data_IF_814170983318
#
_entry.id   IF_814170983318
#
_cell.length_a   1.000
_cell.length_b   1.000
_cell.length_c   1.000
_cell.angle_alpha   90.00
_cell.angle_beta   90.00
_cell.angle_gamma   90.00
#
_symmetry.space_group_name_H-M   'P 1'
#
loop_
_entity.id
_entity.type
_entity.pdbx_description
1 polymer ?
#
# COMPACT_ATOMS: atom_id res chain seq x y z
N UNK A 1 -13.15 21.56 18.42
CA UNK A 1 -12.19 20.97 16.96
C UNK A 1 -12.60 20.15 16.07
N UNK A 2 -13.52 19.43 16.66
CA UNK A 2 -14.69 18.50 15.73
C UNK A 2 -15.21 19.53 14.36
N UNK A 3 -15.90 20.69 14.67
CA UNK A 3 -16.64 21.38 14.06
C UNK A 3 -15.56 21.97 12.79
N UNK A 4 -14.29 22.35 13.54
CA UNK A 4 -13.01 23.05 12.76
C UNK A 4 -12.51 21.92 11.78
N UNK A 5 -12.30 20.93 12.22
CA UNK A 5 -11.59 20.01 11.16
C UNK A 5 -12.91 19.38 9.96
N UNK A 6 -14.07 19.32 10.53
CA UNK A 6 -15.46 18.87 9.59
C UNK A 6 -15.34 20.18 8.62
N UNK A 7 -15.30 21.46 8.77
CA UNK A 7 -15.62 22.64 8.17
C UNK A 7 -14.18 22.77 6.92
N UNK A 8 -12.99 22.06 7.34
CA UNK A 8 -11.46 22.15 7.08
C UNK A 8 -11.88 20.64 5.89
N UNK A 9 -12.18 19.51 5.81
CA UNK A 9 -12.51 18.36 5.03
C UNK A 9 -13.26 18.88 4.01
N UNK A 10 -14.61 19.53 4.57
CA UNK A 10 -15.84 19.80 3.66
C UNK A 10 -15.48 21.06 2.31
N UNK A 11 -13.94 21.80 2.75
CA UNK A 11 -13.44 22.73 1.86
C UNK A 11 -12.30 21.88 0.82
N UNK A 12 -11.36 20.99 1.41
CA UNK A 12 -10.76 19.88 1.09
C UNK A 12 -11.02 20.15 -0.54
N UNK A 13 -10.27 19.63 -1.50
CA UNK A 13 -10.03 18.36 -2.43
C UNK A 13 -9.98 17.10 -2.36
N UNK A 14 -10.24 16.13 -3.13
CA UNK A 14 -9.39 15.21 -3.04
C UNK A 14 -8.91 14.62 -3.48
N UNK A 15 -7.98 14.82 -3.91
CA UNK A 15 -6.12 15.08 -4.19
C UNK A 15 -5.76 15.66 -2.66
N UNK A 16 -6.07 16.30 -2.19
CA UNK A 16 -5.67 17.42 -0.80
C UNK A 16 -5.76 16.47 0.29
N UNK A 17 -6.94 16.24 0.29
CA UNK A 17 -7.65 14.60 1.66
C UNK A 17 -6.77 13.64 1.50
N UNK A 18 -6.13 13.18 0.22
CA UNK A 18 -5.19 11.79 0.11
C UNK A 18 -4.02 12.43 0.69
N UNK A 19 -3.42 13.39 0.17
CA UNK A 19 -2.37 13.96 0.76
C UNK A 19 -2.34 14.03 2.24
N UNK A 20 -2.89 14.65 2.51
CA UNK A 20 -3.35 14.80 4.14
C UNK A 20 -3.27 13.20 5.28
N UNK A 21 -4.18 12.44 4.56
CA UNK A 21 -4.57 11.31 4.92
C UNK A 21 -3.17 10.25 4.73
N UNK A 22 -2.43 10.56 3.57
CA UNK A 22 -1.13 9.97 3.62
C UNK A 22 -0.26 10.32 4.79
N UNK A 23 -0.45 11.59 4.65
CA UNK A 23 0.96 12.39 5.98
C UNK A 23 0.39 12.18 7.33
N UNK A 24 -0.83 11.73 7.48
CA UNK A 24 -1.18 11.92 9.06
C UNK A 24 -1.04 10.05 9.80
N UNK A 25 -1.13 9.07 8.15
CA UNK A 25 -1.33 8.09 9.33
C UNK A 25 0.12 7.72 8.50
N UNK A 26 0.99 8.12 7.68
CA UNK A 26 2.02 8.31 7.90
C UNK A 26 3.10 8.33 9.30
N UNK A 27 2.39 9.14 9.88
CA UNK A 27 2.75 9.85 11.25
C UNK A 27 2.29 8.71 12.47
N UNK A 28 1.06 8.37 12.43
CA UNK A 28 0.53 7.30 13.29
C UNK A 28 1.43 6.03 13.30
N UNK A 29 1.53 5.52 11.87
CA UNK A 29 2.29 4.71 11.86
C UNK A 29 3.60 4.59 12.60
N UNK A 30 4.16 5.50 12.19
CA UNK A 30 5.70 6.03 12.74
C UNK A 30 5.84 6.04 14.48
N UNK A 31 4.50 6.57 14.76
CA UNK A 31 4.41 6.99 16.55
C UNK A 31 4.10 5.93 16.85
N UNK A 32 2.79 4.97 16.41
CA UNK A 32 2.90 3.79 17.23
C UNK A 32 3.16 2.36 16.83
N UNK A 33 3.93 2.15 16.16
CA UNK A 33 4.01 1.07 15.62
C UNK A 33 5.82 0.65 15.08
N UNK A 34 6.34 1.85 14.91
CA UNK A 34 7.78 1.77 14.69
C UNK A 34 8.55 2.62 15.86
N UNK A 35 9.68 1.55 15.91
CA UNK A 35 10.72 2.51 17.05
C UNK A 35 11.66 4.14 16.74
N UNK A 36 10.71 4.55 15.59
CA UNK A 36 10.98 5.88 15.17
C UNK A 36 11.44 7.05 15.81
N UNK A 37 10.98 7.23 17.33
CA UNK A 37 11.35 8.27 18.46
C UNK A 37 12.80 7.97 18.33
N UNK A 38 13.46 6.07 18.58
CA UNK A 38 14.73 6.41 19.30
C UNK A 38 15.67 6.12 17.51
N UNK A 39 15.02 5.80 16.32
CA UNK A 39 15.78 5.82 15.09
C UNK A 39 15.95 7.46 14.69
N UNK A 40 15.13 8.06 14.91
CA UNK A 40 15.41 9.43 14.94
C UNK A 40 15.99 10.67 15.98
N UNK A 41 16.03 9.48 16.71
CA UNK A 41 17.25 10.24 17.84
C UNK A 41 18.81 11.01 17.40
N UNK A 42 19.11 12.29 17.78
CA UNK A 42 20.32 12.52 17.33
C UNK A 42 21.75 11.18 17.04
N UNK A 43 21.58 10.41 18.26
CA UNK A 43 22.36 9.07 18.35
C UNK A 43 21.98 8.24 17.69
N UNK A 44 20.66 8.28 17.12
CA UNK A 44 20.96 6.81 15.59
C UNK A 44 21.09 7.56 14.44
N UNK A 45 21.03 9.26 13.99
CA UNK A 45 21.88 9.43 13.11
C UNK A 45 23.16 9.49 12.70
N UNK A 46 23.95 9.94 14.44
CA UNK A 46 25.04 9.93 14.23
C UNK A 46 25.53 8.28 14.13
N UNK A 47 24.82 6.95 14.60
CA UNK A 47 25.69 5.80 14.34
C UNK A 47 25.31 5.47 12.53
N UNK A 48 24.27 5.85 12.15
CA UNK A 48 24.05 5.68 10.66
C UNK A 48 25.38 6.08 9.75
N UNK A 49 26.00 7.34 10.31
CA UNK A 49 27.10 7.70 9.91
C UNK A 49 28.37 7.26 10.16
N UNK A 50 28.31 6.98 10.90
CA UNK A 50 29.50 5.95 11.46
C UNK A 50 29.41 4.78 10.81
N UNK A 51 28.72 4.15 10.64
CA UNK A 51 28.47 2.69 10.37
C UNK A 51 29.03 3.13 8.16
N UNK A 52 28.72 4.39 8.17
CA UNK A 52 29.09 4.42 6.62
C UNK A 52 30.37 5.31 6.32
N UNK A 53 31.05 5.50 7.72
CA UNK A 53 32.21 5.86 7.55
C UNK A 53 32.79 4.59 7.32
N UNK A 54 32.41 4.13 8.49
CA UNK A 54 33.44 2.16 8.70
C UNK A 54 33.71 1.70 7.81
N UNK A 55 32.45 1.69 6.74
CA UNK A 55 32.23 0.57 5.72
C UNK A 55 33.44 1.17 4.34
N UNK A 56 33.17 2.41 4.47
CA UNK A 56 34.09 3.82 2.96
C UNK A 56 35.52 3.20 3.28
N UNK A 57 36.07 3.27 4.77
CA UNK A 57 37.32 3.54 5.45
C UNK A 57 37.92 1.66 5.31
N UNK A 58 36.65 0.61 5.34
CA UNK A 58 36.89 -1.16 4.63
C UNK A 58 37.71 -1.21 3.79
N UNK A 59 36.36 -0.54 2.70
CA UNK A 59 36.83 -0.33 1.16
C UNK A 59 37.90 0.44 1.03
N UNK A 60 38.06 1.74 1.37
CA UNK A 60 39.60 1.85 1.12
C UNK A 60 41.28 1.42 1.75
N UNK A 61 40.82 0.59 2.75
CA UNK A 61 42.00 -0.14 3.43
C UNK A 61 41.93 -1.73 2.38
N UNK A 62 41.01 -2.45 1.95
CA UNK A 62 40.32 -3.50 1.29
C UNK A 62 40.97 -3.21 0.08
N UNK A 63 40.96 -1.98 -0.91
CA UNK A 63 41.09 -1.47 -1.86
C UNK A 63 43.11 -1.64 -2.11
N UNK A 64 43.81 -1.05 -1.12
CA UNK A 64 45.46 -0.55 -1.09
C UNK A 64 45.98 -2.04 -0.81
N UNK A 65 45.66 -2.79 -0.09
CA UNK A 65 45.88 -4.02 0.31
C UNK A 65 46.70 -4.74 -0.95
N UNK A 66 47.48 -5.29 -0.70
CA UNK A 66 47.97 -6.68 -1.97
C UNK A 66 47.63 -7.50 -1.38
N UNK A 67 46.72 -8.23 -2.68
CA UNK A 67 45.59 -9.22 -2.84
C UNK A 67 46.35 -10.61 -3.65
N UNK A 68 47.53 -10.90 -3.12
CA UNK A 68 48.22 -12.30 -4.43
C UNK A 68 48.07 -13.64 -3.92
N UNK A 69 47.94 -13.74 -2.61
CA UNK A 69 47.24 -15.10 -1.96
C UNK A 69 45.84 -14.78 -1.61
N UNK A 70 45.28 -14.51 -2.19
CA UNK A 70 43.40 -14.57 -2.34
C UNK A 70 43.36 -14.99 -3.59
N UNK A 71 41.73 -15.58 -3.93
CA UNK A 71 41.70 -16.92 -4.32
C UNK A 71 40.55 -15.61 -5.07
N UNK A 72 40.26 -15.21 -6.36
CA UNK A 72 40.14 -14.38 -7.13
C UNK A 72 38.13 -14.13 -6.67
N UNK A 73 37.79 -15.05 -6.23
CA UNK A 73 36.26 -15.12 -5.85
C UNK A 73 36.12 -14.37 -4.66
N UNK A 74 36.87 -14.77 -4.08
CA UNK A 74 36.61 -14.11 -2.67
C UNK A 74 37.03 -12.84 -2.23
N UNK A 75 38.09 -12.36 -3.31
CA UNK A 75 38.45 -10.84 -3.59
C UNK A 75 37.11 -10.15 -4.00
N UNK A 76 36.22 -10.77 -5.00
CA UNK A 76 35.37 -9.73 -5.60
C UNK A 76 33.87 -9.98 -4.81
N UNK A 77 33.81 -11.14 -3.91
CA UNK A 77 32.79 -11.04 -2.88
C UNK A 77 32.99 -10.35 -2.13
N UNK A 78 33.93 -10.00 -1.58
CA UNK A 78 34.56 -9.18 -0.44
C UNK A 78 33.88 -7.23 -1.14
N UNK A 79 34.43 -7.07 -2.45
CA UNK A 79 34.22 -5.65 -2.65
C UNK A 79 32.51 -5.98 -3.58
N UNK A 80 31.92 -6.83 -3.52
CA UNK A 80 30.64 -6.82 -3.91
C UNK A 80 29.85 -6.54 -2.33
N UNK A 81 30.22 -7.18 -1.19
CA UNK A 81 29.52 -6.77 -0.31
C UNK A 81 29.60 -5.48 0.16
N UNK A 82 31.08 -4.93 0.37
CA UNK A 82 31.18 -3.60 0.95
C UNK A 82 30.16 -2.43 0.14
N UNK A 83 30.68 -2.78 -1.33
CA UNK A 83 29.94 -2.09 -2.20
C UNK A 83 28.18 -1.97 -2.04
N UNK A 84 27.60 -3.04 -1.66
CA UNK A 84 26.64 -3.36 -1.40
C UNK A 84 26.35 -2.64 -0.09
N UNK A 85 26.77 -2.82 0.78
CA UNK A 85 26.35 -2.24 2.20
C UNK A 85 26.72 -0.74 2.20
N UNK A 86 27.52 0.06 1.30
CA UNK A 86 27.56 1.30 1.13
C UNK A 86 26.12 1.99 0.66
N UNK A 87 26.06 0.99 -0.83
CA UNK A 87 24.57 1.16 -1.36
C UNK A 87 23.23 1.87 -0.11
N UNK A 88 23.45 0.24 0.39
CA UNK A 88 22.41 -0.19 1.33
C UNK A 88 22.31 1.45 2.27
N UNK A 89 23.10 1.37 3.21
CA UNK A 89 23.26 2.28 4.43
C UNK A 89 22.90 4.24 2.92
N UNK A 90 23.49 4.33 2.00
CA UNK A 90 23.40 5.73 1.35
C UNK A 90 21.89 5.62 1.27
N UNK A 91 21.16 4.61 0.94
CA UNK A 91 19.58 3.98 0.61
C UNK A 91 18.95 4.50 2.26
N UNK A 92 19.52 3.62 2.97
CA UNK A 92 18.69 4.06 4.24
C UNK A 92 18.82 5.80 4.47
N UNK A 93 19.94 6.14 5.01
CA UNK A 93 20.20 7.51 4.97
C UNK A 93 19.29 8.58 4.35
N UNK A 94 19.33 8.13 2.26
CA UNK A 94 18.18 9.07 1.66
C UNK A 94 17.09 8.51 2.69
N UNK A 95 16.35 7.61 2.33
CA UNK A 95 14.86 7.31 2.83
C UNK A 95 14.64 8.22 4.42
N UNK A 96 16.09 8.27 5.26
CA UNK A 96 15.60 8.98 6.65
C UNK A 96 15.50 10.75 6.51
N UNK A 97 16.63 10.85 5.41
CA UNK A 97 16.02 12.76 5.33
C UNK A 97 15.35 12.65 4.33
N UNK A 98 14.25 12.11 3.98
CA UNK A 98 13.26 12.03 3.13
C UNK A 98 12.13 11.89 3.94
N UNK A 99 12.56 11.79 5.36
CA UNK A 99 10.95 10.79 6.17
C UNK A 99 10.28 12.11 6.79
N UNK A 100 8.99 12.35 7.11
CA UNK A 100 8.26 13.04 7.84
C UNK A 100 8.73 14.18 8.92
N UNK A 101 9.36 13.07 10.02
CA UNK A 101 10.23 13.74 10.83
C UNK A 101 11.15 14.89 10.33
N UNK A 102 11.84 14.43 9.56
CA UNK A 102 13.03 15.16 9.44
C UNK A 102 12.21 16.70 9.07
N UNK A 103 11.43 16.47 8.13
CA UNK A 103 10.79 17.57 7.86
C UNK A 103 10.09 18.70 8.95
N UNK A 104 9.53 17.88 9.76
CA UNK A 104 8.40 18.27 10.62
C UNK A 104 9.68 19.13 12.11
N UNK A 105 10.78 18.44 12.44
CA UNK A 105 11.70 19.14 13.07
C UNK A 105 12.58 20.47 11.86
N UNK A 106 13.02 19.98 10.77
CA UNK A 106 13.28 21.52 9.83
C UNK A 106 12.55 22.39 9.27
N UNK A 107 11.28 21.96 9.53
CA UNK A 107 10.07 23.05 9.13
C UNK A 107 9.75 23.88 9.86
N UNK A 108 10.15 23.97 11.09
CA UNK A 108 10.03 24.72 12.02
C UNK A 108 10.49 26.28 11.65
N UNK A 109 10.06 27.61 11.34
CA UNK A 109 10.68 28.86 11.38
C UNK A 109 11.45 28.68 12.67
N UNK A 110 12.87 28.84 12.66
CA UNK A 110 13.68 29.51 13.68
C UNK A 110 13.57 30.69 12.80
N UNK A 111 13.22 31.82 12.95
CA UNK A 111 13.33 33.43 12.63
C UNK A 111 15.20 33.28 13.25
N UNK A 112 15.86 33.68 12.43
CA UNK A 112 17.21 34.32 12.39
C UNK A 112 18.27 33.18 11.78
N UNK A 113 19.52 33.69 10.63
CA UNK A 113 20.06 33.28 9.72
C UNK A 113 19.63 33.18 8.98
N UNK A 114 19.36 34.30 7.89
CA UNK A 114 19.06 34.29 6.29
C UNK A 114 19.62 33.76 5.33
N UNK A 115 20.57 33.29 5.72
CA UNK A 115 21.31 32.31 4.06
C UNK A 115 21.68 30.78 3.94
N UNK A 116 21.24 29.99 5.43
CA UNK A 116 21.28 28.71 5.29
C UNK A 116 19.63 27.97 5.23
N UNK A 117 19.40 28.50 5.61
CA UNK A 117 17.68 28.29 5.83
C UNK A 117 17.14 28.37 3.95
N UNK A 118 17.63 29.23 3.66
CA UNK A 118 16.98 29.27 2.09
C UNK A 118 17.31 28.13 1.14
N UNK A 119 18.58 27.59 1.48
CA UNK A 119 19.32 26.52 0.84
C UNK A 119 18.72 25.24 1.11
N UNK A 120 18.17 24.89 2.61
CA UNK A 120 17.66 23.92 3.23
C UNK A 120 16.15 23.96 2.93
N UNK A 121 15.45 24.75 2.51
CA UNK A 121 13.92 24.76 2.16
C UNK A 121 13.93 24.70 0.82
N UNK A 122 14.41 25.52 0.08
CA UNK A 122 15.04 24.90 -1.45
C UNK A 122 14.89 23.69 -1.78
N UNK A 123 16.09 22.62 -1.05
CA UNK A 123 16.46 21.28 -1.28
C UNK A 123 15.15 20.60 -0.43
N UNK A 124 14.02 21.25 0.56
CA UNK A 124 12.68 20.51 1.39
C UNK A 124 11.73 20.97 -0.14
N UNK A 125 11.88 21.37 -0.45
CA UNK A 125 11.13 21.92 -1.37
C UNK A 125 10.79 21.00 -2.85
N UNK A 126 12.51 21.16 -3.05
CA UNK A 126 12.79 19.92 -4.03
C UNK A 126 12.47 18.17 -3.78
N UNK A 127 12.89 18.27 -2.70
CA UNK A 127 12.30 16.84 -2.07
C UNK A 127 10.91 16.68 -1.89
N UNK A 128 10.07 17.51 -1.33
CA UNK A 128 8.39 17.29 -1.74
C UNK A 128 7.87 17.08 -2.97
N UNK A 129 8.22 17.56 -3.65
CA UNK A 129 7.96 17.73 -5.17
C UNK A 129 8.20 15.82 -5.65
N UNK A 130 9.00 15.19 -4.95
CA UNK A 130 9.17 13.83 -5.45
C UNK A 130 7.72 13.22 -4.82
N UNK A 131 7.58 13.48 -3.59
CA UNK A 131 6.44 13.15 -2.61
C UNK A 131 4.84 13.55 -3.01
N UNK A 132 4.93 14.27 -4.11
CA UNK A 132 3.34 15.35 -4.12
C UNK A 132 2.89 13.69 -4.68
N UNK A 133 1.79 14.50 -4.88
CA UNK A 133 0.41 12.71 -5.32
C UNK A 133 1.24 13.30 -6.72
N UNK A 134 1.57 12.04 -7.78
CA UNK A 134 1.37 11.66 -9.61
C UNK A 134 1.05 10.93 -10.09
N UNK A 135 -0.34 11.62 -10.36
CA UNK A 135 -0.81 10.77 -11.43
C UNK A 135 -0.72 10.55 -12.67
N UNK A 136 -0.90 9.54 -13.26
CA UNK A 136 -0.26 9.32 -14.78
C UNK A 136 -1.29 9.03 -15.26
N UNK A 137 -1.46 8.73 -16.76
CA UNK A 137 -2.73 7.92 -17.51
C UNK A 137 -2.17 6.87 -17.69
N UNK A 138 -3.13 5.92 -18.08
CA UNK A 138 -3.35 4.37 -18.34
C UNK A 138 -3.82 4.27 -19.38
N UNK A 139 -2.97 4.00 -20.71
CA UNK A 139 -3.50 3.51 -21.47
C UNK A 139 -4.76 1.86 -21.98
N UNK A 140 -4.52 1.16 -20.37
CA UNK A 140 -4.87 -0.39 -19.85
C UNK A 140 -6.24 -0.73 -20.32
N UNK A 141 -7.45 1.13 -20.28
CA UNK A 141 -8.61 1.15 -20.35
C UNK A 141 -9.54 1.02 -21.67
N UNK A 142 -8.85 -0.16 -22.67
CA UNK A 142 -9.50 -0.17 -24.35
C UNK A 142 -10.43 -0.61 -24.49
N UNK A 143 -11.71 -0.79 -23.19
CA UNK A 143 -13.22 -0.59 -23.71
C UNK A 143 -14.02 0.02 -23.76
N UNK A 144 -13.40 1.20 -22.63
CA UNK A 144 -14.20 1.97 -21.73
C UNK A 144 -13.29 3.94 -22.70
N UNK A 145 -14.78 4.77 -23.45
CA UNK A 145 -13.89 5.67 -23.08
C UNK A 145 -13.26 6.70 -22.21
N UNK A 146 -12.80 5.91 -21.87
CA UNK A 146 -12.08 6.66 -20.00
C UNK A 146 -10.91 6.57 -20.31
N UNK A 147 -9.68 7.84 -20.54
CA UNK A 147 -8.42 8.15 -19.74
C UNK A 147 -8.45 8.03 -18.46
N UNK A 148 -8.52 6.47 -17.85
CA UNK A 148 -7.88 6.37 -16.61
C UNK A 148 -6.93 7.14 -15.83
N UNK A 149 -6.33 7.47 -14.44
CA UNK A 149 -5.19 8.05 -13.79
C UNK A 149 -5.11 7.53 -12.93
N UNK A 150 -4.21 6.74 -13.15
CA UNK A 150 -3.65 5.73 -11.50
C UNK A 150 -2.56 6.37 -11.33
N UNK A 151 -2.25 6.06 -9.99
CA UNK A 151 -1.48 7.05 -8.44
C UNK A 151 0.01 5.78 -9.23
N UNK A 152 1.12 6.56 -9.41
CA UNK A 152 2.59 6.15 -9.96
C UNK A 152 3.28 6.87 -9.40
N UNK A 153 3.69 6.81 -7.53
CA UNK A 153 4.98 7.10 -7.59
C UNK A 153 6.15 6.37 -7.69
N UNK A 154 7.39 6.71 -7.70
CA UNK A 154 8.39 5.40 -7.34
C UNK A 154 8.66 4.93 -6.37
N UNK A 155 8.70 3.89 -5.94
CA UNK A 155 8.62 3.08 -4.64
C UNK A 155 9.36 3.90 -3.28
N UNK A 156 10.28 4.20 -3.65
CA UNK A 156 11.38 5.16 -2.04
C UNK A 156 10.15 6.37 -1.85
N UNK A 157 9.50 6.67 -2.81
CA UNK A 157 8.91 8.11 -2.22
C UNK A 157 7.56 8.00 -1.84
N UNK A 158 7.00 6.73 -1.80
CA UNK A 158 5.69 5.67 -1.65
C UNK A 158 5.67 6.14 0.21
N UNK A 159 4.45 6.99 0.77
CA UNK A 159 4.22 6.88 1.89
C UNK A 159 3.30 5.65 2.31
N UNK A 160 2.73 4.91 1.28
CA UNK A 160 1.57 3.85 1.70
C UNK A 160 1.75 3.03 0.26
N UNK A 161 0.77 1.70 -0.16
CA UNK A 161 1.50 1.13 -0.58
C UNK A 161 0.96 1.68 -2.28
N UNK A 162 0.24 2.65 -2.27
CA UNK A 162 -0.74 2.98 -3.68
C UNK A 162 -1.60 2.28 -4.62
N UNK A 163 -1.53 0.62 -3.32
CA UNK A 163 -2.16 -0.06 -3.90
C UNK A 163 -3.74 -0.40 -3.50
N UNK A 164 -4.88 -0.86 -4.85
CA UNK A 164 -5.67 -1.59 -4.14
C UNK A 164 -5.53 -2.92 -3.82
N UNK A 165 -5.74 -3.80 -3.10
CA UNK A 165 -5.63 -5.32 -3.30
C UNK A 165 -7.48 -5.78 -3.42
N UNK A 166 -7.54 -6.92 -4.02
CA UNK A 166 -8.53 -7.60 -4.96
C UNK A 166 -8.51 -9.05 -3.99
N UNK A 167 -9.33 -9.49 -3.50
CA UNK A 167 -10.18 -11.15 -3.40
C UNK A 167 -11.20 -11.56 -4.01
N UNK A 168 -11.18 -12.30 -4.86
CA UNK A 168 -12.72 -12.63 -5.40
C UNK A 168 -12.77 -14.06 -4.86
N UNK A 169 -13.90 -14.19 -3.89
CA UNK A 169 -14.01 -15.34 -2.97
C UNK A 169 -14.91 -16.51 -4.33
N UNK A 170 -15.33 -16.11 -5.11
CA UNK A 170 -16.01 -17.21 -5.80
C UNK A 170 -14.72 -17.96 -6.82
N UNK A 171 -13.69 -16.63 -7.73
CA UNK A 171 -12.41 -17.00 -8.04
C UNK A 171 -11.54 -17.56 -7.63
N UNK A 172 -11.49 -17.61 -5.91
CA UNK A 172 -10.35 -18.51 -5.31
C UNK A 172 -11.07 -20.01 -5.18
N UNK A 173 -12.50 -20.33 -5.23
CA UNK A 173 -13.03 -21.45 -4.70
C UNK A 173 -13.77 -22.20 -5.86
N UNK A 174 -12.84 -21.74 -7.17
CA UNK A 174 -13.28 -21.94 -8.50
C UNK A 174 -11.58 -22.12 -8.98
N UNK A 175 -10.65 -21.95 -8.39
CA UNK A 175 -9.12 -21.93 -8.95
C UNK A 175 -8.77 -20.46 -10.06
N UNK A 176 -9.44 -20.02 -10.05
CA UNK A 176 -9.47 -18.67 -11.22
C UNK A 176 -8.34 -17.89 -10.44
N UNK A 177 -7.23 -17.76 -11.12
CA UNK A 177 -6.11 -16.62 -11.39
C UNK A 177 -6.74 -15.32 -11.38
N UNK A 178 -6.09 -14.12 -9.83
CA UNK A 178 -6.71 -13.18 -10.76
C UNK A 178 -5.98 -12.72 -11.71
N UNK A 179 -6.43 -11.83 -12.27
CA UNK A 179 -5.98 -10.94 -13.14
C UNK A 179 -5.33 -9.32 -12.87
N UNK A 180 -4.80 -8.81 -13.12
CA UNK A 180 -4.18 -7.32 -12.89
C UNK A 180 -4.34 -6.48 -14.00
N UNK A 181 -5.63 -5.60 -14.03
CA UNK A 181 -5.61 -4.61 -14.66
C UNK A 181 -4.79 -3.78 -15.13
N UNK A 182 -4.28 -2.94 -13.93
CA UNK A 182 -2.87 -1.90 -14.34
C UNK A 182 -1.95 -2.61 -14.57
N UNK A 183 -1.48 -2.95 -15.60
CA UNK A 183 0.09 -3.28 -16.03
C UNK A 183 0.83 -1.90 -16.15
N UNK A 184 1.22 -1.71 -14.90
CA UNK A 184 2.35 -0.54 -14.85
C UNK A 184 3.36 -0.86 -14.34
N UNK A 185 4.38 -1.25 -15.60
CA UNK A 185 6.10 -1.84 -15.35
C UNK A 185 6.36 -0.44 -15.07
N UNK A 186 6.62 -0.06 -13.38
CA UNK A 186 7.05 1.00 -12.94
C UNK A 186 8.57 1.06 -13.25
N UNK A 187 8.84 2.51 -13.48
CA UNK A 187 9.93 2.67 -13.30
C UNK A 187 11.00 2.43 -12.46
N UNK A 188 10.88 1.54 -11.39
CA UNK A 188 11.81 1.01 -10.64
C UNK A 188 11.85 -0.09 -10.63
N UNK A 189 11.25 -1.05 -11.40
CA UNK A 189 10.96 -2.15 -11.68
C UNK A 189 11.72 -2.19 -12.80
N UNK A 190 12.01 -1.54 -14.00
CA UNK A 190 13.61 -1.26 -15.03
C UNK A 190 14.53 -0.46 -14.69
N UNK A 191 14.40 -0.30 -13.23
CA UNK A 191 15.31 0.04 -12.28
C UNK A 191 16.70 -1.15 -11.63
N UNK A 192 15.99 -1.40 -11.34
CA UNK A 192 15.85 -2.80 -10.11
C UNK A 192 16.74 -3.86 -11.16
N UNK A 193 15.42 -4.37 -12.56
CA UNK A 193 16.14 -4.95 -13.33
C UNK A 193 17.57 -4.74 -13.97
N UNK A 194 17.42 -3.73 -14.48
CA UNK A 194 18.58 -2.47 -14.70
C UNK A 194 20.31 -2.66 -14.09
N UNK A 195 19.91 -2.67 -12.76
CA UNK A 195 20.85 -2.62 -11.33
C UNK A 195 21.28 -4.55 -11.19
N UNK A 196 20.59 -5.09 -11.37
CA UNK A 196 20.11 -6.27 -11.25
C UNK A 196 21.07 -7.57 -12.89
N UNK A 197 20.54 -6.79 -13.57
CA UNK A 197 21.07 -7.15 -14.95
C UNK A 197 22.77 -6.68 -14.90
N UNK A 198 22.46 -5.53 -14.68
CA UNK A 198 24.12 -4.94 -14.45
C UNK A 198 25.48 -5.60 -13.51
N UNK A 199 24.83 -5.99 -12.36
CA UNK A 199 25.64 -6.75 -10.98
C UNK A 199 25.34 -8.02 -11.27
N UNK A 200 24.73 -8.76 -12.50
CA UNK A 200 25.28 -9.83 -13.28
C UNK A 200 23.74 -11.00 -11.78
N UNK A 201 22.97 -10.36 -10.76
CA UNK A 201 22.50 -10.69 -9.73
C UNK A 201 21.77 -11.93 -10.64
N UNK A 202 20.93 -11.62 -11.54
CA UNK A 202 20.30 -12.16 -12.21
C UNK A 202 20.28 -13.85 -12.44
N UNK A 203 22.22 -13.77 -12.97
CA UNK A 203 22.40 -14.68 -13.57
C UNK A 203 22.91 -15.51 -12.50
N UNK A 204 23.26 -15.54 -11.46
CA UNK A 204 23.83 -15.58 -9.60
C UNK A 204 22.53 -16.50 -9.13
N UNK A 205 21.43 -15.65 -9.57
CA UNK A 205 20.21 -15.92 -8.88
C UNK A 205 19.60 -17.28 -9.76
N UNK A 206 19.75 -17.15 -11.26
CA UNK A 206 18.93 -18.80 -11.84
C UNK A 206 20.09 -19.33 -11.88
N UNK A 207 21.54 -19.25 -11.24
CA UNK A 207 22.07 -20.21 -11.40
C UNK A 207 22.52 -21.25 -9.75
N UNK A 208 22.44 -20.55 -9.07
CA UNK A 208 22.59 -20.78 -7.83
C UNK A 208 21.60 -20.86 -6.49
N UNK A 209 20.93 -19.33 -6.62
CA UNK A 209 19.32 -19.16 -5.69
C UNK A 209 18.20 -20.12 -6.09
N UNK A 210 18.10 -19.49 -7.28
CA UNK A 210 16.72 -20.57 -7.79
C UNK A 210 16.99 -22.13 -8.09
N UNK A 211 17.95 -22.97 -8.43
CA UNK A 211 17.94 -24.01 -8.36
C UNK A 211 18.28 -24.42 -6.55
N UNK A 212 19.01 -23.80 -5.60
CA UNK A 212 18.60 -24.35 -4.79
C UNK A 212 17.48 -23.81 -4.03
N UNK A 213 17.17 -22.80 -3.92
CA UNK A 213 15.65 -22.41 -3.11
C UNK A 213 14.68 -23.40 -3.71
N UNK A 214 14.27 -23.11 -5.05
CA UNK A 214 13.72 -24.85 -6.06
C UNK A 214 13.85 -25.93 -5.22
N UNK A 215 15.12 -26.50 -5.15
CA UNK A 215 15.65 -27.86 -4.23
C UNK A 215 14.86 -27.60 -2.80
N UNK A 216 14.92 -26.65 -2.30
CA UNK A 216 14.59 -26.20 -0.72
C UNK A 216 12.96 -26.27 -0.74
N UNK A 217 12.43 -25.64 -1.97
CA UNK A 217 11.14 -25.58 -1.95
C UNK A 217 10.49 -26.69 -1.87
N UNK A 218 10.84 -27.06 -2.80
CA UNK A 218 10.53 -28.79 -2.99
C UNK A 218 11.11 -30.02 -1.93
N UNK A 219 11.70 -29.61 -0.96
CA UNK A 219 12.47 -30.29 -0.14
C UNK A 219 11.65 -30.55 1.06
N UNK A 220 11.20 -29.15 1.35
CA UNK A 220 10.24 -28.78 2.31
C UNK A 220 8.83 -28.89 1.98
N UNK A 221 8.24 -28.90 0.89
CA UNK A 221 6.68 -29.02 0.29
C UNK A 221 6.53 -30.64 0.69
N UNK A 222 6.85 -31.29 0.60
CA UNK A 222 7.06 -33.04 0.47
C UNK A 222 6.98 -33.34 1.82
N UNK A 223 7.59 -32.83 2.59
CA UNK A 223 7.75 -32.96 4.53
C UNK A 223 6.30 -32.96 4.87
N UNK A 224 5.68 -33.86 5.38
CA UNK A 224 3.83 -33.81 6.09
C UNK A 224 4.13 -32.76 7.25
N UNK A 225 5.09 -32.62 7.94
CA UNK A 225 5.61 -32.03 8.96
C UNK A 225 6.22 -30.31 8.54
N UNK A 226 6.50 -29.95 7.76
CA UNK A 226 6.50 -28.78 7.02
C UNK A 226 4.57 -28.19 6.98
N UNK A 227 3.75 -28.93 5.80
CA UNK A 227 2.66 -28.69 5.44
C UNK A 227 1.68 -28.82 7.28
N UNK A 228 2.02 -29.46 8.06
CA UNK A 228 1.34 -29.73 9.62
C UNK A 228 1.63 -27.91 10.22
N UNK A 229 3.54 -27.45 10.24
CA UNK A 229 3.80 -26.64 10.76
C UNK A 229 3.38 -25.03 10.33
N UNK A 230 3.24 -25.06 8.74
CA UNK A 230 2.44 -24.39 8.14
C UNK A 230 0.84 -24.26 8.33
N UNK A 231 0.21 -24.98 8.62
CA UNK A 231 -1.21 -25.22 9.36
C UNK A 231 -1.22 -25.01 10.60
N UNK A 232 -0.17 -25.67 11.61
CA UNK A 232 -0.25 -25.29 13.12
C UNK A 232 -0.07 -23.91 13.15
N UNK A 233 1.25 -23.07 12.18
CA UNK A 233 0.66 -21.72 12.75
C UNK A 233 -0.10 -20.56 11.82
N UNK A 234 -0.72 -21.19 10.97
CA UNK A 234 -2.13 -20.61 9.80
C UNK A 234 -1.28 -20.06 9.36
N UNK A 235 -0.30 -20.16 8.76
CA UNK A 235 -0.01 -19.59 7.88
C UNK A 235 -0.37 -19.99 6.64
N UNK A 236 -0.70 -21.36 6.22
CA UNK A 236 -1.15 -21.73 4.83
C UNK A 236 -2.34 -20.98 4.35
N UNK A 237 -3.32 -20.78 5.43
CA UNK A 237 -4.54 -19.84 5.15
C UNK A 237 -3.82 -18.38 4.44
N UNK A 238 -2.98 -17.85 5.18
CA UNK A 238 -2.81 -16.87 5.26
C UNK A 238 -1.88 -16.27 3.87
N UNK A 239 -1.28 -17.21 3.04
CA UNK A 239 -0.70 -17.52 2.38
C UNK A 239 -1.66 -17.65 0.82
N UNK A 240 -2.31 -18.79 1.22
CA UNK A 240 -3.39 -18.85 0.09
C UNK A 240 -3.90 -17.36 -0.08
N UNK A 241 -4.72 -16.85 0.99
CA UNK A 241 -5.36 -15.23 1.10
C UNK A 241 -4.36 -14.45 0.29
N UNK A 242 -3.21 -14.68 0.16
CA UNK A 242 -2.26 -13.41 -0.53
C UNK A 242 -1.61 -14.42 -2.16
N UNK A 243 -1.79 -15.39 -2.35
CA UNK A 243 -1.75 -16.09 -3.66
C UNK A 243 -2.86 -15.56 -4.84
N UNK A 244 -4.51 -15.81 -4.18
CA UNK A 244 -5.20 -15.50 -4.75
C UNK A 244 -6.06 -13.21 -4.54
N UNK A 245 -5.03 -13.41 -3.94
CA UNK A 245 -4.94 -11.49 -3.75
C UNK A 245 -4.32 -11.12 -5.00
N UNK A 246 -5.18 -10.31 -5.68
CA UNK A 246 -4.71 -9.54 -6.92
C UNK A 246 -4.57 -7.89 -6.27
N UNK A 247 -3.05 -6.97 -6.92
CA UNK A 247 -3.36 -5.51 -6.51
C UNK A 247 -2.86 -4.68 -7.56
N UNK A 248 -3.60 -3.64 -7.31
CA UNK A 248 -4.39 -2.81 -8.56
C UNK A 248 -3.90 -1.67 -8.02
N UNK A 249 -3.40 -0.26 -9.04
CA UNK A 249 -2.98 0.67 -8.59
C UNK A 249 -4.33 1.75 -7.92
N UNK A 250 -4.44 1.99 -7.20
CA UNK A 250 -5.25 3.13 -6.64
C UNK A 250 -5.71 4.23 -7.80
N UNK A 251 -6.95 4.33 -8.84
CA UNK A 251 -7.01 5.02 -9.76
C UNK A 251 -8.03 6.39 -8.97
N UNK A 252 -7.67 7.92 -9.40
CA UNK A 252 -8.21 8.94 -9.42
C UNK A 252 -9.48 8.55 -8.89
N UNK A 253 -10.34 7.98 -10.17
CA UNK A 253 -11.84 8.03 -10.28
C UNK A 253 -12.36 7.24 -9.20
N UNK A 254 -11.92 6.23 -8.61
CA UNK A 254 -12.52 5.49 -7.12
C UNK A 254 -12.21 6.12 -6.15
N UNK A 255 -11.02 6.64 -6.12
CA UNK A 255 -10.79 7.87 -4.97
C UNK A 255 -11.81 8.68 -4.53
N UNK A 256 -11.96 9.48 -5.86
CA UNK A 256 -12.82 10.67 -6.21
C UNK A 256 -14.51 10.25 -5.48
N UNK A 257 -14.52 9.27 -5.71
CA UNK A 257 -16.00 8.43 -5.47
C UNK A 257 -15.78 7.67 -3.87
N UNK A 258 -15.46 7.74 -3.50
CA UNK A 258 -15.10 7.61 -2.24
C UNK A 258 -15.01 8.66 -1.00
N UNK A 259 -13.78 9.34 -1.27
CA UNK A 259 -14.37 10.80 -0.88
C UNK A 259 -15.60 11.44 -1.08
N UNK A 260 -16.07 11.35 -2.24
CA UNK A 260 -17.51 12.16 -2.24
C UNK A 260 -18.25 11.61 -1.39
N UNK A 261 -18.65 9.76 -1.46
CA UNK A 261 -19.68 9.59 -0.14
C UNK A 261 -18.90 9.59 1.36
N UNK A 262 -17.75 9.78 1.23
CA UNK A 262 -17.44 10.12 2.66
C UNK A 262 -18.00 11.75 3.54
N UNK A 263 -17.65 12.26 2.19
CA UNK A 263 -17.66 14.11 2.18
C UNK A 263 -19.56 13.98 2.22
N UNK A 264 -20.30 13.28 1.60
CA UNK A 264 -21.77 13.42 1.90
C UNK A 264 -21.85 12.75 3.12
N UNK A 265 -21.75 11.65 4.05
CA UNK A 265 -21.91 11.17 5.10
C UNK A 265 -21.57 12.32 6.23
N UNK A 266 -20.38 12.52 5.99
CA UNK A 266 -19.76 14.12 7.40
C UNK A 266 -20.68 14.82 6.94
N UNK A 267 -21.44 15.58 6.41
CA UNK A 267 -22.07 16.52 6.20
C UNK A 267 -23.31 15.80 6.96
N UNK A 268 -24.07 14.76 6.99
CA UNK A 268 -25.29 14.52 7.58
C UNK A 268 -25.04 13.95 8.60
N UNK A 269 -23.30 13.93 9.24
CA UNK A 269 -23.31 14.08 10.82
C UNK A 269 -23.07 15.42 11.54
N UNK A 270 -24.37 15.82 12.54
CA UNK A 270 -24.11 16.86 13.20
C UNK A 270 -23.70 16.35 14.34
N UNK A 271 -22.81 15.41 15.00
CA UNK A 271 -22.21 15.50 15.74
C UNK A 271 -21.65 13.67 15.78
N UNK A 272 -20.32 13.55 16.64
CA UNK A 272 -19.59 12.17 16.60
C UNK A 272 -20.34 11.29 17.06
N UNK A 273 -21.16 11.43 18.10
CA UNK A 273 -22.26 9.88 18.03
C UNK A 273 -23.03 9.92 16.80
N UNK A 274 -23.39 10.68 16.12
CA UNK A 274 -24.49 10.61 14.81
C UNK A 274 -23.24 9.88 13.82
N UNK A 275 -22.08 10.81 13.46
CA UNK A 275 -20.71 9.75 12.65
C UNK A 275 -20.87 9.03 12.81
N UNK A 276 -20.45 8.03 14.41
CA UNK A 276 -20.05 6.59 15.13
C UNK A 276 -21.21 5.75 14.24
N UNK A 277 -23.00 6.24 14.74
CA UNK A 277 -24.24 5.74 14.09
C UNK A 277 -24.16 5.53 12.74
N UNK A 278 -23.63 6.14 11.59
CA UNK A 278 -23.33 6.54 9.85
C UNK A 278 -22.53 5.27 9.71
N UNK A 279 -21.48 5.10 10.71
CA UNK A 279 -19.97 4.23 10.56
C UNK A 279 -20.42 2.80 10.70
N UNK A 280 -21.05 2.82 12.05
CA UNK A 280 -21.58 1.19 12.51
C UNK A 280 -22.70 0.92 11.53
N UNK A 281 -23.39 1.86 10.76
CA UNK A 281 -24.33 1.11 10.16
C UNK A 281 -24.30 0.03 9.53
N UNK A 282 -22.97 -0.29 8.81
CA UNK A 282 -22.73 -1.58 8.02
C UNK A 282 -23.63 -1.06 6.27
N UNK A 283 -23.98 -0.39 5.91
CA UNK A 283 -24.68 -0.55 5.05
C UNK A 283 -26.73 -0.70 5.26
N UNK A 284 -26.62 -0.50 6.32
CA UNK A 284 -28.28 -0.47 6.68
C UNK A 284 -28.55 0.81 6.39
N UNK A 285 -28.17 2.13 6.84
CA UNK A 285 -28.28 3.30 6.40
C UNK A 285 -28.81 3.05 4.83
N UNK A 286 -28.26 3.00 4.14
CA UNK A 286 -28.56 2.56 2.45
C UNK A 286 -29.43 2.27 2.37
N UNK A 287 -29.66 0.87 2.63
CA UNK A 287 -30.81 0.02 2.83
C UNK A 287 -32.06 0.70 3.25
N UNK A 288 -31.80 1.53 4.63
CA UNK A 288 -33.36 1.68 4.82
C UNK A 288 -33.82 3.05 3.97
N UNK A 289 -32.95 3.92 3.55
CA UNK A 289 -32.85 5.00 2.17
C UNK A 289 -33.74 4.34 0.98
N UNK A 290 -33.32 2.87 0.47
CA UNK A 290 -33.46 2.32 -0.55
C UNK A 290 -35.42 1.62 -0.35
N UNK A 291 -35.60 1.48 0.99
CA UNK A 291 -36.32 0.64 1.23
C UNK A 291 -37.76 1.23 1.85
N UNK A 292 -37.03 2.72 2.52
CA UNK A 292 -38.48 3.42 2.55
C UNK A 292 -39.02 3.99 1.36
N UNK A 293 -38.40 3.79 -0.28
CA UNK A 293 -39.25 4.44 -1.20
C UNK A 293 -39.83 3.22 -1.43
N UNK A 294 -39.98 2.16 -1.06
CA UNK A 294 -40.16 0.67 -1.59
C UNK A 294 -41.13 -0.20 -0.48
N UNK A 295 -42.23 0.71 -0.07
CA UNK A 295 -42.74 0.09 0.91
C UNK A 295 -43.83 -1.35 0.93
N UNK A 296 -42.83 -2.48 1.08
CA UNK A 296 -42.95 -3.72 1.26
C UNK A 296 -42.41 -4.63 2.41
N UNK A 297 -43.72 -5.32 2.89
CA UNK A 297 -43.01 -5.89 4.18
C UNK A 297 -42.00 -7.33 4.58
N UNK A 298 -41.44 -7.65 3.30
CA UNK A 298 -40.49 -8.23 2.76
C UNK A 298 -39.13 -7.58 2.21
N UNK A 299 -39.39 -6.52 2.58
CA UNK A 299 -37.89 -5.66 2.26
C UNK A 299 -38.02 -5.47 3.79
N UNK A 300 -38.63 -5.60 4.74
CA UNK A 300 -37.98 -4.96 6.00
C UNK A 300 -37.76 -6.15 6.67
N UNK A 301 -37.92 -7.65 6.39
CA UNK A 301 -37.25 -9.17 6.75
C UNK A 301 -36.60 -9.01 6.10
N UNK A 302 -36.23 -8.74 5.13
CA UNK A 302 -34.64 -8.33 4.39
C UNK A 302 -33.62 -7.87 5.15
N UNK A 303 -33.94 -6.59 5.40
CA UNK A 303 -33.55 -5.57 6.39
C UNK A 303 -32.99 -5.83 7.56
N UNK A 304 -33.45 -6.76 8.60
CA UNK A 304 -33.34 -7.53 9.35
C UNK A 304 -32.25 -8.81 9.63
N UNK A 305 -32.42 -9.46 8.66
CA UNK A 305 -31.54 -10.62 7.82
C UNK A 305 -30.26 -10.14 7.43
N UNK A 306 -30.10 -8.97 6.51
CA UNK A 306 -28.65 -8.71 6.65
C UNK A 306 -28.46 -7.40 7.56
N UNK A 307 -28.44 -6.90 8.90
CA UNK A 307 -28.09 -5.82 9.73
C UNK A 307 -27.81 -6.82 11.46
N UNK A 308 -28.19 -7.99 11.78
CA UNK A 308 -28.36 -8.54 12.46
C UNK A 308 -27.32 -9.79 12.66
N UNK A 309 -26.42 -9.58 12.27
CA UNK A 309 -25.05 -10.18 11.62
C UNK A 309 -23.89 -9.66 11.96
N UNK A 310 -23.07 -10.24 12.86
CA UNK A 310 -21.27 -9.94 13.00
C UNK A 310 -20.90 -9.44 11.67
N UNK A 311 -20.01 -8.03 11.48
CA UNK A 311 -19.70 -7.57 10.68
C UNK A 311 -18.89 -8.24 9.18
N UNK A 312 -17.80 -9.52 9.94
CA UNK A 312 -17.16 -10.37 8.80
C UNK A 312 -18.72 -10.79 8.06
N UNK A 313 -19.58 -11.22 8.65
CA UNK A 313 -20.69 -11.93 8.00
C UNK A 313 -21.26 -11.15 7.05
N UNK A 314 -21.28 -9.91 7.31
CA UNK A 314 -22.04 -8.77 6.81
C UNK A 314 -20.86 -8.49 5.56
N UNK A 315 -19.89 -8.30 5.50
CA UNK A 315 -19.00 -8.08 4.57
C UNK A 315 -19.43 -9.24 3.32
N UNK A 316 -19.31 -10.80 4.00
CA UNK A 316 -19.02 -11.90 3.03
C UNK A 316 -20.54 -12.01 2.33
N UNK A 317 -21.70 -12.00 2.92
CA UNK A 317 -23.15 -11.90 2.02
C UNK A 317 -23.14 -10.64 1.43
N UNK A 318 -22.93 -9.28 1.20
CA UNK A 318 -22.74 -8.13 0.54
C UNK A 318 -21.56 -8.32 -0.45
N UNK A 319 -20.42 -9.40 -0.35
CA UNK A 319 -19.26 -9.76 -1.46
C UNK A 319 -20.24 -10.46 -2.01
N UNK A 320 -20.74 -11.89 -1.84
CA UNK A 320 -21.21 -12.34 -2.81
C UNK A 320 -22.73 -11.68 -3.55
N UNK A 321 -23.47 -11.16 -3.13
CA UNK A 321 -24.30 -9.87 -3.58
C UNK A 321 -23.98 -9.19 -4.92
N UNK A 322 -22.86 -8.33 -4.37
CA UNK A 322 -22.06 -7.73 -5.18
C UNK A 322 -21.67 -8.56 -6.42
N UNK A 323 -21.19 -9.54 -6.16
CA UNK A 323 -20.55 -10.53 -7.23
C UNK A 323 -21.62 -10.86 -8.15
N UNK A 324 -22.84 -11.42 -7.76
CA UNK A 324 -24.04 -11.92 -8.65
C UNK A 324 -24.46 -10.80 -9.58
N UNK A 325 -24.62 -10.01 -8.61
CA UNK A 325 -25.03 -8.10 -9.16
C UNK A 325 -24.17 -8.30 -10.53
N UNK A 326 -22.83 -8.04 -10.37
CA UNK A 326 -22.00 -7.90 -11.08
C UNK A 326 -21.61 -8.81 -12.24
N UNK A 327 -22.23 -9.83 -12.21
CA UNK A 327 -22.61 -11.16 -13.49
C UNK A 327 -23.93 -10.90 -13.86
N UNK A 328 -25.29 -10.07 -13.54
CA UNK A 328 -25.96 -9.50 -14.35
C UNK A 328 -25.94 -8.49 -15.51
N UNK A 329 -26.55 -9.33 -16.48
CA UNK A 329 -26.11 -8.33 -18.05
C UNK A 329 -27.21 -7.02 -17.52
N UNK A 330 -26.70 -5.78 -17.37
CA UNK A 330 -27.99 -4.64 -17.25
C UNK A 330 -28.29 -3.78 -18.47
N UNK A 331 -29.50 -4.21 -18.68
CA UNK A 331 -29.87 -3.47 -20.37
C UNK A 331 -29.70 -1.80 -20.82
N UNK A 332 -28.59 -1.60 -19.72
CA UNK A 332 -28.00 0.13 -20.69
C UNK A 332 -26.89 0.04 -20.09
N UNK A 333 -25.65 -0.12 -20.92
CA UNK A 333 -24.40 0.04 -20.82
C UNK A 333 -23.32 0.78 -20.22
N UNK A 334 -23.95 1.98 -20.71
CA UNK A 334 -23.33 3.46 -20.31
C UNK A 334 -23.42 3.99 -19.23
N UNK A 335 -24.52 3.89 -18.64
CA UNK A 335 -25.04 5.09 -17.45
C UNK A 335 -24.70 5.10 -16.10
N UNK A 336 -24.28 3.20 -16.16
CA UNK A 336 -23.61 2.40 -14.50
C UNK A 336 -22.53 1.88 -14.43
N UNK A 337 -22.05 1.84 -16.46
CA UNK A 337 -20.70 0.86 -15.62
C UNK A 337 -19.34 1.20 -14.65
N UNK A 338 -19.42 2.58 -14.25
CA UNK A 338 -18.25 3.27 -13.79
C UNK A 338 -18.38 2.83 -12.66
N UNK A 339 -19.85 3.05 -11.70
CA UNK A 339 -20.24 2.57 -10.73
C UNK A 339 -20.06 1.19 -9.63
N UNK A 340 -20.41 0.15 -11.28
CA UNK A 340 -20.51 -0.88 -11.03
C UNK A 340 -19.42 -1.38 -11.21
N UNK A 341 -18.41 -1.13 -11.63
CA UNK A 341 -16.97 -1.07 -11.05
C UNK A 341 -16.21 -1.03 -10.18
N UNK A 342 -16.84 0.56 -9.80
CA UNK A 342 -16.27 0.62 -8.03
C UNK A 342 -16.87 -0.09 -7.30
N UNK A 343 -18.13 -0.38 -6.83
CA UNK A 343 -18.46 -1.31 -6.19
C UNK A 343 -17.88 -2.80 -6.27
N UNK A 344 -17.53 -3.20 -7.75
CA UNK A 344 -16.70 -4.63 -7.52
C UNK A 344 -15.03 -4.65 -6.55
N UNK A 345 -14.63 -3.75 -7.26
CA UNK A 345 -13.03 -3.53 -6.77
C UNK A 345 -13.19 -3.05 -5.16
N UNK A 346 -13.95 -2.21 -4.45
CA UNK A 346 -14.88 -1.92 -3.27
C UNK A 346 -14.71 -3.03 -2.63
N UNK A 347 -15.69 -3.88 -2.98
CA UNK A 347 -15.88 -5.62 -2.57
C UNK A 347 -15.22 -6.34 -1.86
N UNK A 348 -13.99 -6.15 -3.21
CA UNK A 348 -13.16 -7.44 -3.36
C UNK A 348 -11.59 -7.11 -2.43
N UNK A 349 -11.76 -5.59 -1.79
CA UNK A 349 -11.10 -5.15 -1.00
C UNK A 349 -11.32 -5.19 0.19
N UNK A 350 -13.25 -4.78 0.49
CA UNK A 350 -13.10 -5.57 1.88
C UNK A 350 -13.14 -6.86 1.89
N UNK A 351 -13.49 -7.66 1.06
CA UNK A 351 -12.88 -9.36 1.14
C UNK A 351 -11.46 -9.93 1.43
N UNK A 352 -10.92 -9.19 1.21
CA UNK A 352 -9.29 -9.01 0.64
C UNK A 352 -8.92 -8.75 2.49
N UNK A 353 -9.31 -7.80 3.01
CA UNK A 353 -8.68 -7.27 4.34
C UNK A 353 -9.72 -8.21 5.34
N UNK A 354 -11.07 -8.83 5.37
CA UNK A 354 -11.57 -10.03 6.22
C UNK A 354 -10.89 -11.05 6.12
N UNK A 355 -9.74 -11.36 5.37
CA UNK A 355 -8.94 -13.09 5.26
C UNK A 355 -8.00 -12.38 5.34
N UNK A 356 -6.88 -11.49 4.98
CA UNK A 356 -6.05 -10.73 5.29
C UNK A 356 -5.52 -10.27 6.53
N UNK A 357 -6.46 -9.23 7.38
CA UNK A 357 -6.47 -8.78 8.27
C UNK A 357 -7.58 -8.46 9.23
N UNK A 358 -8.29 -10.24 9.85
CA UNK A 358 -9.57 -10.05 10.54
C UNK A 358 -9.64 -9.41 11.65
N UNK A 359 -8.27 -9.23 11.95
CA UNK A 359 -8.59 -8.14 13.32
C UNK A 359 -9.00 -6.54 13.36
N UNK A 360 -9.24 -6.09 11.68
CA UNK A 360 -9.59 -4.87 11.20
C UNK A 360 -11.20 -5.07 11.41
N UNK A 361 -11.68 -6.17 11.03
CA UNK A 361 -12.86 -6.08 11.07
C UNK A 361 -13.89 -6.84 11.53
N UNK A 362 -12.93 -7.73 13.48
CA UNK A 362 -13.66 -7.75 14.13
C UNK A 362 -14.64 -6.58 15.07
#
# INVERSE_FOLDING_TARGET
>A
QWNNSKAFFMRSTPEEALGILEVELSFFYGTFYTKVDILHTRIGVASRFLALASLSSSLCIFAVTKKHDYHRFDVGLTYALLIGGIVLDFVAISIFCVSDWTFARFGNPKEDEGGVQTRVNAALNWLLSFRELKWKRCDCCSHDDGKCHVLDRKFIFRRWSEYIYKYNLIGHSLGIKPERIHKTKGCFHRFFDAIIHLLWIDRAIDKILYPSIKLFLRFWSEIPVVNYLLDLFGISEQLNGMIYASRDRLTKEIWGFVFDEVKMRSYIADDAESANRIHSARGELVLRNILKKTENEDNMKLLRYMTQVDYDQSILRWHIATELLYQTRDVDPQKNQHYRKFSKILSDYMMYLLIVQPALMS
#
